data_IF_259424061964
#
_entry.id   IF_259424061964
#
_cell.length_a   1.000
_cell.length_b   1.000
_cell.length_c   1.000
_cell.angle_alpha   90.00
_cell.angle_beta   90.00
_cell.angle_gamma   90.00
#
_symmetry.space_group_name_H-M   'P 1'
#
loop_
_entity.id
_entity.type
_entity.pdbx_description
1 polymer ?
#
# COMPACT_ATOMS: atom_id res chain seq x y z
N UNK A 1 49.60 -48.87 11.59
CA UNK A 1 48.46 -49.91 12.48
C UNK A 1 47.42 -49.36 12.68
N UNK A 2 46.04 -49.92 11.86
CA UNK A 2 45.01 -50.52 12.38
C UNK A 2 43.84 -49.89 13.22
N UNK A 3 42.98 -50.06 13.03
CA UNK A 3 41.85 -51.13 11.91
C UNK A 3 40.69 -50.07 11.74
N UNK A 4 40.04 -50.75 10.83
CA UNK A 4 38.65 -50.53 10.20
C UNK A 4 37.45 -51.07 11.14
N UNK A 5 36.48 -50.72 11.05
CA UNK A 5 35.39 -51.46 11.08
C UNK A 5 33.96 -51.04 10.37
N UNK A 6 33.49 -50.96 9.07
CA UNK A 6 32.59 -51.02 8.76
C UNK A 6 31.18 -51.92 9.24
N UNK A 7 29.90 -50.87 9.26
CA UNK A 7 29.03 -51.92 9.21
C UNK A 7 27.65 -51.23 8.09
N UNK A 8 27.57 -52.15 7.51
CA UNK A 8 26.21 -51.92 6.12
C UNK A 8 25.21 -53.07 6.95
N UNK A 9 24.50 -52.38 7.05
CA UNK A 9 22.84 -53.50 6.69
C UNK A 9 21.80 -52.60 6.70
N UNK A 10 20.70 -52.09 5.85
CA UNK A 10 20.04 -53.46 4.87
C UNK A 10 19.31 -52.88 4.48
N UNK A 11 18.66 -52.26 3.42
CA UNK A 11 17.22 -52.29 2.98
C UNK A 11 15.74 -53.26 2.95
N UNK A 12 15.11 -53.08 3.57
CA UNK A 12 13.64 -53.57 3.08
C UNK A 12 12.50 -52.42 2.76
N UNK A 13 11.67 -52.38 1.91
CA UNK A 13 10.50 -51.39 1.68
C UNK A 13 8.94 -52.30 2.18
N UNK A 14 8.43 -51.44 3.04
CA UNK A 14 7.24 -51.89 3.13
C UNK A 14 5.91 -51.07 2.11
N UNK A 15 5.84 -51.35 1.05
CA UNK A 15 4.56 -50.79 0.72
C UNK A 15 3.30 -51.14 1.32
N UNK A 16 2.40 -50.61 1.75
CA UNK A 16 0.87 -50.90 1.90
C UNK A 16 0.31 -49.79 1.11
N UNK A 17 -0.36 -50.21 -0.18
CA UNK A 17 -1.68 -49.45 -0.54
C UNK A 17 -2.96 -50.10 0.63
N UNK A 18 -3.80 -49.14 0.77
CA UNK A 18 -4.63 -49.24 1.02
C UNK A 18 -6.08 -48.00 0.22
N UNK A 19 -6.31 -48.96 -0.86
CA UNK A 19 -7.34 -48.92 -1.56
C UNK A 19 -9.11 -49.24 -0.81
N UNK A 20 -9.84 -47.99 -0.58
CA UNK A 20 -10.86 -47.98 0.43
C UNK A 20 -11.81 -47.86 -1.45
N UNK A 21 -12.40 -49.12 -1.75
CA UNK A 21 -13.72 -48.68 -2.75
C UNK A 21 -14.98 -48.90 -1.98
N UNK A 22 -15.71 -47.72 -1.46
CA UNK A 22 -17.31 -47.70 -0.69
C UNK A 22 -18.08 -47.93 -2.50
N UNK A 23 -18.52 -48.95 -2.60
CA UNK A 23 -19.89 -48.92 -3.79
C UNK A 23 -20.66 -48.99 -2.78
N UNK A 24 -21.73 -49.02 -3.84
CA UNK A 24 -23.55 -48.73 -3.63
C UNK A 24 -24.10 -49.73 -3.23
N UNK A 25 -25.19 -49.77 -2.06
CA UNK A 25 -25.96 -50.50 -1.51
C UNK A 25 -27.67 -50.05 -2.13
N UNK A 26 -28.11 -49.98 -3.45
CA UNK A 26 -29.15 -49.75 -3.97
C UNK A 26 -30.33 -51.34 -3.43
N UNK A 27 -31.11 -51.03 -2.61
CA UNK A 27 -32.49 -51.69 -2.35
C UNK A 27 -33.76 -51.36 -1.86
N UNK A 28 -34.55 -51.09 -2.70
CA UNK A 28 -35.74 -51.87 -3.65
C UNK A 28 -36.74 -52.83 -2.52
N UNK A 29 -37.96 -51.79 -2.71
CA UNK A 29 -39.35 -52.64 -2.21
C UNK A 29 -40.34 -52.05 -3.75
N UNK A 30 -41.13 -52.65 -4.07
CA UNK A 30 -42.31 -51.85 -4.61
C UNK A 30 -43.48 -52.50 -4.01
N UNK A 31 -44.64 -51.76 -4.23
CA UNK A 31 -45.74 -51.89 -4.49
C UNK A 31 -46.31 -50.99 -5.06
N UNK A 32 -47.61 -51.94 -5.82
CA UNK A 32 -48.37 -51.22 -7.31
C UNK A 32 -49.66 -50.93 -6.36
N UNK A 33 -50.65 -50.09 -7.20
CA UNK A 33 -52.07 -49.93 -7.75
C UNK A 33 -52.02 -49.27 -8.27
N UNK A 34 -52.15 -48.38 -9.73
CA UNK A 34 -53.36 -48.79 -10.63
C UNK A 34 -54.71 -47.96 -9.93
N UNK A 35 -55.39 -46.89 -10.81
CA UNK A 35 -55.75 -47.07 -12.09
C UNK A 35 -56.65 -45.41 -12.31
N UNK A 36 -56.57 -44.55 -13.60
CA UNK A 36 -57.74 -44.34 -14.07
C UNK A 36 -57.66 -42.58 -14.25
N UNK A 37 -57.42 -42.57 -15.92
CA UNK A 37 -58.03 -41.69 -17.17
C UNK A 37 -57.13 -39.84 -16.66
N UNK A 38 -56.81 -40.05 -17.82
CA UNK A 38 -56.79 -38.79 -19.01
C UNK A 38 -57.99 -37.93 -19.48
N UNK A 39 -58.19 -36.65 -19.99
CA UNK A 39 -57.63 -36.41 -21.04
C UNK A 39 -56.74 -34.82 -20.80
N UNK A 40 -56.12 -34.52 -22.12
CA UNK A 40 -55.61 -33.37 -22.97
C UNK A 40 -56.20 -32.16 -22.43
N UNK A 41 -54.97 -31.51 -21.99
CA UNK A 41 -54.77 -30.04 -22.67
C UNK A 41 -53.54 -29.69 -23.42
N UNK A 42 -53.31 -29.47 -24.39
CA UNK A 42 -51.97 -28.48 -24.82
C UNK A 42 -51.94 -27.50 -24.40
N UNK A 43 -50.75 -27.34 -23.70
CA UNK A 43 -50.37 -25.40 -23.23
C UNK A 43 -49.02 -25.54 -23.59
N UNK A 44 -48.47 -24.75 -24.71
CA UNK A 44 -47.25 -24.15 -25.05
C UNK A 44 -46.66 -23.73 -24.25
N UNK A 45 -45.41 -24.65 -24.10
CA UNK A 45 -44.12 -24.08 -22.88
C UNK A 45 -43.57 -23.03 -23.91
N UNK A 46 -43.75 -21.86 -24.03
CA UNK A 46 -42.88 -21.13 -24.19
C UNK A 46 -41.61 -20.94 -23.18
N UNK A 47 -41.09 -21.60 -23.84
CA UNK A 47 -39.35 -21.51 -22.94
C UNK A 47 -39.28 -19.66 -23.19
N UNK A 48 -39.33 -19.41 -21.90
CA UNK A 48 -38.74 -17.82 -21.32
C UNK A 48 -37.37 -18.41 -21.45
N UNK A 49 -36.22 -18.03 -22.38
CA UNK A 49 -34.73 -17.60 -22.35
C UNK A 49 -35.12 -16.57 -21.25
N UNK A 50 -34.64 -16.84 -20.10
CA UNK A 50 -34.20 -15.49 -19.29
C UNK A 50 -32.33 -15.38 -19.36
N UNK A 51 -32.49 -14.53 -20.43
CA UNK A 51 -31.07 -13.88 -20.54
C UNK A 51 -30.72 -13.26 -19.24
N UNK A 52 -30.10 -13.95 -17.61
CA UNK A 52 -29.51 -13.77 -16.92
C UNK A 52 -28.23 -13.00 -17.21
N UNK A 53 -27.65 -12.39 -18.01
CA UNK A 53 -27.26 -11.09 -17.83
C UNK A 53 -27.15 -10.14 -16.54
N UNK A 54 -26.53 -10.61 -15.55
CA UNK A 54 -26.28 -9.90 -14.19
C UNK A 54 -25.96 -8.46 -15.10
N UNK A 55 -26.34 -7.48 -15.09
CA UNK A 55 -26.12 -5.99 -14.94
C UNK A 55 -24.89 -5.92 -14.17
N UNK A 56 -23.61 -5.40 -14.28
CA UNK A 56 -22.60 -5.33 -13.44
C UNK A 56 -22.96 -4.16 -12.71
N UNK A 57 -22.85 -4.68 -11.25
CA UNK A 57 -23.86 -3.41 -11.01
C UNK A 57 -22.65 -1.92 -10.66
N UNK A 58 -23.06 -0.66 -11.22
CA UNK A 58 -21.93 -0.04 -10.71
C UNK A 58 -21.37 0.62 -9.34
N UNK A 59 -20.65 0.83 -9.49
CA UNK A 59 -19.51 0.77 -7.93
C UNK A 59 -18.48 2.11 -7.89
N UNK A 60 -18.28 2.62 -6.81
CA UNK A 60 -17.24 3.52 -6.31
C UNK A 60 -16.60 3.95 -5.47
N UNK A 61 -15.26 3.85 -5.34
CA UNK A 61 -14.43 3.77 -4.13
C UNK A 61 -13.71 5.13 -4.23
N UNK A 62 -13.68 5.98 -3.03
CA UNK A 62 -12.83 7.19 -2.43
C UNK A 62 -11.34 6.19 -2.16
N UNK A 63 -10.41 6.83 -2.71
CA UNK A 63 -8.83 6.14 -2.39
C UNK A 63 -8.47 7.82 -1.71
N UNK A 64 -7.52 7.92 -0.42
CA UNK A 64 -6.63 8.73 -0.15
C UNK A 64 -5.42 7.56 0.09
N UNK A 65 -4.64 8.98 -0.40
CA UNK A 65 -3.08 8.12 -0.27
C UNK A 65 -2.14 9.53 0.33
N UNK A 66 -1.19 8.99 1.09
CA UNK A 66 -0.20 9.83 1.96
C UNK A 66 1.28 9.86 1.59
N UNK A 67 2.49 10.88 1.67
CA UNK A 67 3.69 10.64 1.46
C UNK A 67 4.45 10.07 3.11
N UNK A 68 5.68 10.02 2.68
CA UNK A 68 6.52 9.28 3.62
C UNK A 68 6.43 9.31 5.35
N UNK A 69 6.19 8.52 5.94
CA UNK A 69 5.73 8.20 7.01
C UNK A 69 7.44 8.13 7.74
N UNK A 70 8.84 9.07 7.89
CA UNK A 70 9.88 9.42 8.41
C UNK A 70 10.16 9.31 9.70
N UNK A 71 10.06 8.48 10.50
CA UNK A 71 10.06 8.91 12.00
C UNK A 71 11.72 8.76 12.65
N UNK A 72 11.81 10.18 12.56
CA UNK A 72 12.94 10.95 13.60
C UNK A 72 12.98 10.33 14.95
N UNK A 73 14.70 10.57 15.45
CA UNK A 73 14.49 10.50 16.85
C UNK A 73 13.45 11.42 18.11
N UNK A 74 13.88 12.63 16.96
CA UNK A 74 12.54 13.56 17.85
C UNK A 74 11.31 12.90 17.94
N UNK A 75 10.39 12.22 16.58
CA UNK A 75 9.59 11.48 16.81
C UNK A 75 8.96 10.80 17.64
N UNK A 76 10.03 9.67 18.11
CA UNK A 76 10.37 8.55 19.05
C UNK A 76 10.02 8.99 20.22
N UNK A 77 10.72 10.02 20.78
CA UNK A 77 10.54 10.83 21.89
C UNK A 77 9.35 11.17 22.25
N UNK A 78 8.70 11.76 21.42
CA UNK A 78 7.37 12.55 21.26
C UNK A 78 6.57 11.87 21.62
N UNK A 79 6.66 10.57 21.27
CA UNK A 79 5.04 9.64 21.90
C UNK A 79 5.57 8.72 23.25
N UNK A 80 6.82 9.42 23.94
CA UNK A 80 7.31 8.64 25.28
C UNK A 80 6.26 9.20 26.18
N UNK A 81 5.41 8.70 27.22
CA UNK A 81 4.64 9.40 28.31
C UNK A 81 5.04 8.79 29.90
N UNK A 82 4.70 9.46 30.81
CA UNK A 82 5.58 9.79 32.07
C UNK A 82 5.51 8.09 32.98
N UNK A 83 4.56 7.20 32.43
CA UNK A 83 4.67 5.96 32.89
C UNK A 83 6.06 5.19 31.89
N UNK A 84 6.42 5.37 31.15
CA UNK A 84 7.33 4.99 30.14
C UNK A 84 6.53 4.19 28.71
N UNK A 85 5.46 4.26 28.73
CA UNK A 85 4.92 3.71 27.60
C UNK A 85 4.77 4.84 26.30
N UNK A 86 4.68 4.18 25.17
CA UNK A 86 4.78 4.80 24.09
C UNK A 86 2.80 5.22 23.12
N UNK A 87 3.29 6.38 22.75
CA UNK A 87 1.84 6.74 22.51
C UNK A 87 1.90 7.40 21.23
N UNK A 88 1.54 7.88 19.45
CA UNK A 88 1.39 8.51 19.05
C UNK A 88 0.33 8.89 18.16
N UNK A 89 -0.32 8.75 18.70
CA UNK A 89 -1.81 8.94 18.18
C UNK A 89 -2.00 10.35 18.07
N UNK A 90 -1.61 11.12 18.68
CA UNK A 90 -1.26 13.02 18.98
C UNK A 90 -0.68 13.08 17.35
N UNK A 91 -0.15 12.57 16.59
CA UNK A 91 0.53 12.43 14.92
C UNK A 91 -0.57 12.56 13.99
N UNK A 92 -2.01 12.44 14.39
CA UNK A 92 -3.03 11.99 13.02
C UNK A 92 -4.17 12.63 13.68
N UNK A 93 -4.21 13.21 14.74
CA UNK A 93 -5.09 14.01 15.48
C UNK A 93 -5.64 14.89 15.15
N UNK A 94 -5.47 15.60 14.15
CA UNK A 94 -5.74 17.15 13.22
C UNK A 94 -6.30 16.30 11.80
N UNK A 95 -5.58 15.48 11.66
CA UNK A 95 -6.09 14.80 9.67
C UNK A 95 -6.79 13.47 10.24
N UNK A 96 -6.85 12.57 10.79
CA UNK A 96 -7.86 11.76 11.32
C UNK A 96 -8.92 11.59 10.53
N UNK A 97 -10.06 13.04 11.02
CA UNK A 97 -11.20 13.02 10.43
C UNK A 97 -11.05 13.11 8.96
N UNK A 98 -10.68 13.62 8.26
CA UNK A 98 -10.02 13.61 6.31
C UNK A 98 -9.86 12.53 6.19
N UNK A 99 -8.63 11.30 6.52
CA UNK A 99 -8.65 10.00 6.58
C UNK A 99 -9.90 8.94 6.51
N UNK A 100 -10.42 9.41 7.64
CA UNK A 100 -11.80 8.67 8.04
C UNK A 100 -13.18 8.35 6.74
N UNK A 101 -12.86 9.65 6.10
CA UNK A 101 -13.67 9.67 4.84
C UNK A 101 -13.62 8.85 3.65
N UNK A 102 -12.44 8.32 3.96
CA UNK A 102 -12.23 7.73 2.41
C UNK A 102 -12.76 6.15 2.48
N UNK A 103 -12.62 5.20 1.74
CA UNK A 103 -12.97 4.03 1.37
C UNK A 103 -11.28 3.16 1.57
N UNK A 104 -10.43 3.45 1.18
CA UNK A 104 -9.35 3.41 1.13
C UNK A 104 -8.46 3.97 1.37
N UNK A 105 -7.33 3.91 2.75
CA UNK A 105 -6.60 4.79 2.87
C UNK A 105 -5.21 4.53 3.05
N UNK A 106 -4.08 4.81 2.35
CA UNK A 106 -2.93 4.46 1.88
C UNK A 106 -1.51 5.24 2.75
N UNK A 107 -0.76 4.90 3.17
CA UNK A 107 0.43 5.50 4.33
C UNK A 107 1.70 4.43 3.27
N UNK A 108 2.91 5.86 3.10
CA UNK A 108 4.19 5.60 2.91
C UNK A 108 5.26 4.88 4.28
N UNK A 109 4.91 3.65 4.74
CA UNK A 109 5.68 3.45 6.10
C UNK A 109 7.47 3.47 5.55
N UNK A 110 7.53 4.64 5.95
CA UNK A 110 9.22 4.59 4.85
C UNK A 110 10.23 4.14 6.06
N UNK A 111 9.98 4.40 7.37
CA UNK A 111 10.82 3.55 8.14
C UNK A 111 10.37 2.33 8.83
N UNK A 112 10.85 1.54 9.05
CA UNK A 112 11.23 -0.11 9.29
C UNK A 112 10.57 -0.12 11.29
N UNK A 113 8.99 -0.81 10.94
CA UNK A 113 8.68 -0.77 12.23
C UNK A 113 9.23 -2.42 12.87
N UNK A 114 10.55 -1.65 12.78
CA UNK A 114 11.34 -3.24 13.67
C UNK A 114 11.17 -3.32 15.57
N UNK A 115 10.46 -2.94 15.51
CA UNK A 115 9.51 -2.53 17.31
C UNK A 115 10.88 -2.32 18.15
N UNK A 116 10.49 -2.91 19.65
CA UNK A 116 11.13 -3.71 20.73
C UNK A 116 12.44 -4.78 20.12
N UNK A 117 12.48 -5.28 19.00
CA UNK A 117 13.75 -6.27 19.46
C UNK A 117 14.96 -5.38 18.57
N UNK A 118 15.35 -4.54 18.73
CA UNK A 118 16.04 -3.25 18.42
C UNK A 118 16.20 -2.14 19.14
N UNK A 119 16.95 -1.56 19.63
CA UNK A 119 17.15 -0.12 20.02
C UNK A 119 16.26 0.89 19.15
N UNK A 120 15.04 1.74 19.10
CA UNK A 120 14.78 2.26 18.83
C UNK A 120 15.39 3.34 18.31
N UNK A 121 16.04 4.21 16.88
CA UNK A 121 16.69 4.74 16.49
C UNK A 121 16.04 5.42 15.33
N UNK A 122 16.32 6.62 14.76
CA UNK A 122 16.15 7.65 13.69
C UNK A 122 17.18 7.67 12.69
N UNK A 123 17.31 9.10 11.42
CA UNK A 123 18.66 8.78 10.89
C UNK A 123 20.10 8.57 11.26
N UNK A 124 20.93 7.48 10.28
CA UNK A 124 20.64 7.29 9.34
C UNK A 124 20.60 5.50 9.31
N UNK A 125 20.15 4.66 10.27
CA UNK A 125 19.48 3.44 10.06
C UNK A 125 18.23 3.62 11.31
N UNK A 126 16.99 3.41 10.91
CA UNK A 126 15.87 4.05 11.41
C UNK A 126 15.80 2.55 12.05
N UNK A 127 14.87 2.46 13.07
CA UNK A 127 13.95 1.21 13.73
C UNK A 127 12.64 2.59 14.53
N UNK A 128 11.53 1.94 14.07
CA UNK A 128 10.54 2.78 14.14
C UNK A 128 9.72 1.78 15.88
N UNK A 129 8.88 2.19 16.56
CA UNK A 129 8.06 1.47 17.65
C UNK A 129 6.90 1.29 16.81
N UNK A 130 6.35 -0.08 17.50
CA UNK A 130 5.18 -0.47 16.48
C UNK A 130 3.98 -0.15 16.95
N UNK A 131 3.67 1.13 18.11
CA UNK A 131 3.08 1.91 18.17
C UNK A 131 2.72 2.93 17.38
N UNK A 132 4.24 3.28 16.79
CA UNK A 132 3.61 4.23 14.96
C UNK A 132 2.90 3.84 14.30
N UNK A 133 3.12 2.36 13.92
CA UNK A 133 2.08 1.39 12.56
C UNK A 133 0.45 1.05 13.80
N UNK A 134 0.68 1.26 15.33
CA UNK A 134 -0.79 1.03 15.67
C UNK A 134 -1.77 2.79 15.96
N UNK A 135 -0.86 3.81 15.84
CA UNK A 135 -1.18 5.00 15.42
C UNK A 135 -1.69 5.74 14.48
N UNK A 136 -1.23 4.59 13.11
CA UNK A 136 -1.52 4.72 11.96
C UNK A 136 -3.10 4.12 11.32
N UNK A 137 -2.68 3.15 12.12
CA UNK A 137 -4.12 2.05 11.74
C UNK A 137 -5.24 2.83 12.76
N UNK A 138 -4.62 3.40 13.76
CA UNK A 138 -5.96 4.17 14.92
C UNK A 138 -6.20 5.10 13.82
N UNK A 139 -5.49 6.00 13.24
CA UNK A 139 -5.95 7.36 12.25
C UNK A 139 -6.60 6.49 11.10
N UNK A 140 -6.82 5.24 10.63
CA UNK A 140 -7.77 4.81 9.52
C UNK A 140 -7.09 4.83 8.54
N UNK A 141 -5.62 4.37 8.65
CA UNK A 141 -5.18 3.70 7.01
C UNK A 141 -5.21 1.90 6.94
N UNK A 142 -5.72 1.85 6.01
CA UNK A 142 -5.86 0.45 5.45
C UNK A 142 -4.94 -0.42 4.94
N UNK A 143 -3.78 0.12 4.10
CA UNK A 143 -3.05 -0.33 3.01
C UNK A 143 -1.55 0.79 3.51
N UNK A 144 -0.56 -0.45 3.57
CA UNK A 144 0.85 0.50 4.25
C UNK A 144 1.90 -0.27 3.41
N UNK A 145 2.60 0.87 2.60
CA UNK A 145 3.75 0.65 2.07
C UNK A 145 4.91 0.41 2.44
N UNK A 146 5.48 -0.68 2.69
CA UNK A 146 6.82 -0.81 3.35
C UNK A 146 7.85 -1.48 2.33
N UNK A 147 8.27 -1.44 0.92
CA UNK A 147 8.89 -0.84 0.10
C UNK A 147 10.05 0.15 -0.12
N UNK A 148 11.08 0.31 1.16
CA UNK A 148 11.53 1.89 0.59
C UNK A 148 12.93 1.77 0.98
N UNK A 149 13.90 2.41 0.28
CA UNK A 149 15.20 2.68 0.82
C UNK A 149 15.54 2.16 2.43
N UNK A 150 14.68 2.31 3.29
CA UNK A 150 15.07 2.28 4.34
C UNK A 150 14.33 0.51 5.10
N UNK A 151 13.86 0.18 4.32
CA UNK A 151 13.33 -1.40 4.68
C UNK A 151 14.11 -2.23 5.25
N UNK A 152 15.93 -2.07 4.45
CA UNK A 152 16.44 -3.05 5.14
C UNK A 152 17.71 -3.01 6.50
N UNK A 153 17.02 -1.30 7.17
CA UNK A 153 18.00 -0.79 7.88
C UNK A 153 18.26 -1.80 9.02
N UNK A 154 17.31 -2.37 9.65
CA UNK A 154 17.75 -3.34 10.73
C UNK A 154 17.60 -4.44 10.11
N UNK A 155 18.26 -4.89 8.43
CA UNK A 155 18.83 -5.81 7.94
C UNK A 155 17.24 -6.80 8.03
N UNK A 156 17.36 -8.27 7.61
CA UNK A 156 16.05 -9.52 7.40
C UNK A 156 15.37 -9.13 8.64
N UNK A 157 16.17 -9.24 9.80
CA UNK A 157 15.08 -10.17 11.22
C UNK A 157 13.91 -8.44 11.30
N UNK A 158 14.76 -7.38 11.19
CA UNK A 158 13.95 -6.21 10.95
C UNK A 158 12.69 -6.43 9.93
N UNK A 159 12.91 -6.63 9.17
CA UNK A 159 11.79 -7.24 8.00
C UNK A 159 10.73 -8.16 8.68
N UNK A 160 10.81 -9.07 9.42
CA UNK A 160 10.21 -10.21 10.00
C UNK A 160 9.58 -9.51 11.24
N UNK A 161 10.39 -8.79 12.01
CA UNK A 161 9.39 -7.84 13.11
C UNK A 161 8.21 -7.23 12.11
N UNK A 162 8.21 -6.38 11.02
CA UNK A 162 7.36 -5.66 10.74
C UNK A 162 6.24 -6.62 10.05
N UNK A 163 6.75 -7.58 9.62
CA UNK A 163 5.87 -8.63 8.87
C UNK A 163 4.97 -9.39 10.57
N UNK A 164 5.89 -9.75 11.09
CA UNK A 164 4.99 -9.86 13.08
C UNK A 164 4.06 -8.97 13.05
N UNK A 165 4.17 -7.39 13.05
CA UNK A 165 3.35 -6.56 13.61
C UNK A 165 2.12 -6.71 12.67
N UNK A 166 2.45 -6.67 11.34
CA UNK A 166 1.44 -6.90 10.45
C UNK A 166 0.05 -7.72 10.60
N UNK A 167 0.83 -9.29 11.08
CA UNK A 167 0.23 -10.16 10.96
C UNK A 167 -0.54 -10.41 12.44
N UNK A 168 -0.23 -9.28 13.21
CA UNK A 168 -1.21 -9.05 14.25
C UNK A 168 -2.34 -8.04 13.86
N UNK A 169 -2.70 -7.73 12.79
CA UNK A 169 -3.27 -6.63 12.31
C UNK A 169 -3.87 -7.07 11.20
N UNK A 170 -4.76 -7.70 10.96
CA UNK A 170 -5.73 -8.44 9.77
C UNK A 170 -6.28 -7.74 9.09
N UNK A 171 -7.20 -6.25 9.33
CA UNK A 171 -7.83 -5.71 9.40
C UNK A 171 -6.86 -4.56 8.40
N UNK A 172 -5.85 -4.55 8.32
CA UNK A 172 -4.84 -3.53 7.37
C UNK A 172 -4.23 -4.55 6.10
N UNK A 173 -3.42 -4.08 4.95
CA UNK A 173 -2.55 -4.86 4.12
C UNK A 173 -1.19 -4.30 3.93
N UNK A 174 -0.03 -5.28 4.31
CA UNK A 174 1.14 -4.71 4.04
C UNK A 174 1.61 -4.75 2.66
N UNK A 175 2.23 -3.89 1.89
CA UNK A 175 2.90 -4.34 0.96
C UNK A 175 4.59 -4.30 0.91
N UNK A 176 5.00 -4.78 -0.44
CA UNK A 176 6.19 -4.83 -0.75
C UNK A 176 7.35 -5.07 0.16
N UNK A 177 7.10 -6.34 0.94
CA UNK A 177 8.15 -7.00 2.30
C UNK A 177 7.65 -8.47 2.42
N UNK A 178 8.41 -9.50 2.42
CA UNK A 178 7.93 -10.48 2.28
C UNK A 178 9.02 -11.80 3.67
N UNK A 179 7.98 -12.63 3.56
CA UNK A 179 8.91 -13.64 4.89
C UNK A 179 9.15 -14.96 3.78
N UNK A 180 8.65 -15.02 2.81
CA UNK A 180 8.86 -16.49 2.11
C UNK A 180 8.83 -15.92 0.72
N UNK A 181 9.25 -16.67 -0.10
CA UNK A 181 9.37 -16.49 -2.00
C UNK A 181 7.92 -17.11 -2.36
N UNK A 182 7.05 -17.77 -1.76
CA UNK A 182 5.48 -17.68 -2.40
C UNK A 182 4.91 -16.74 -2.13
N UNK A 183 5.18 -15.73 -0.77
CA UNK A 183 4.61 -14.85 -0.62
C UNK A 183 5.06 -13.36 -1.62
N UNK A 184 6.69 -13.77 -2.02
CA UNK A 184 7.10 -12.64 -3.37
C UNK A 184 6.22 -12.78 -4.30
N UNK A 185 5.94 -13.98 -4.57
CA UNK A 185 5.18 -14.24 -5.89
C UNK A 185 3.66 -13.85 -6.27
N UNK A 186 3.31 -13.80 -5.05
CA UNK A 186 1.89 -13.20 -5.25
C UNK A 186 1.39 -12.03 -5.00
N UNK A 187 0.27 -11.72 -5.59
CA UNK A 187 -0.09 -10.65 -5.92
C UNK A 187 -1.68 -10.23 -4.99
N UNK A 188 -1.25 -9.29 -4.76
CA UNK A 188 -2.14 -8.70 -3.61
C UNK A 188 -3.31 -7.92 -4.16
N UNK A 189 -4.33 -8.73 -4.01
CA UNK A 189 -5.92 -7.86 -4.42
C UNK A 189 -6.61 -7.57 -3.38
N UNK A 190 -7.19 -6.44 -3.57
CA UNK A 190 -8.01 -5.78 -2.67
C UNK A 190 -8.95 -5.85 -2.74
N UNK A 191 -10.24 -6.17 -2.79
CA UNK A 191 -11.77 -5.88 -2.65
C UNK A 191 -12.53 -4.98 -2.00
N UNK A 192 -12.63 -3.77 -2.98
CA UNK A 192 -13.66 -2.71 -1.95
C UNK A 192 -14.91 -2.48 -2.61
N UNK A 193 -16.29 -2.27 -2.82
CA UNK A 193 -17.44 -1.80 -2.89
C UNK A 193 -17.65 -2.42 -4.31
N UNK A 194 -17.22 -3.74 -4.43
CA UNK A 194 -17.01 -4.34 -5.97
C UNK A 194 -16.62 -3.84 -6.83
N UNK A 195 -15.35 -3.44 -6.79
CA UNK A 195 -13.69 -3.14 -7.42
C UNK A 195 -12.78 -3.65 -6.87
N UNK A 196 -12.47 -4.85 -7.76
CA UNK A 196 -11.01 -5.62 -7.55
C UNK A 196 -10.06 -4.89 -7.71
N UNK A 197 -8.96 -4.18 -6.79
CA UNK A 197 -8.13 -3.34 -7.26
C UNK A 197 -6.59 -4.69 -7.18
N UNK A 198 -5.58 -4.53 -8.27
CA UNK A 198 -4.40 -5.15 -8.02
C UNK A 198 -3.22 -4.05 -7.07
N UNK A 199 -2.64 -4.22 -6.00
CA UNK A 199 -1.76 -3.14 -4.94
C UNK A 199 -0.30 -3.63 -5.03
N UNK A 200 0.42 -2.76 -5.82
CA UNK A 200 1.92 -3.13 -5.59
C UNK A 200 2.74 -1.64 -4.60
N UNK A 201 3.83 -2.18 -4.33
CA UNK A 201 4.42 -1.13 -3.58
C UNK A 201 6.20 -1.80 -4.22
N UNK A 202 7.33 -1.06 -4.78
CA UNK A 202 8.16 -1.00 -5.12
C UNK A 202 9.24 -0.31 -4.42
N UNK A 203 10.16 -0.52 -4.17
CA UNK A 203 11.58 0.87 -4.15
C UNK A 203 12.49 0.36 -4.61
N UNK A 204 13.09 2.07 -5.24
CA UNK A 204 14.49 2.00 -6.25
C UNK A 204 15.51 0.84 -5.64
N UNK A 205 15.60 0.68 -4.21
CA UNK A 205 16.78 0.27 -3.63
C UNK A 205 16.80 0.20 -2.22
N UNK A 206 17.79 -0.03 -1.49
CA UNK A 206 17.81 -0.04 0.18
C UNK A 206 19.00 0.37 0.51
N UNK A 207 19.59 1.80 0.23
CA UNK A 207 20.37 2.52 0.46
C UNK A 207 22.21 1.84 0.89
N UNK A 208 21.98 1.09 -0.42
CA UNK A 208 23.58 -0.07 -0.45
C UNK A 208 23.46 -1.37 0.75
N UNK A 209 22.49 -1.37 1.49
CA UNK A 209 22.26 -2.35 2.06
C UNK A 209 21.72 -3.69 1.48
N UNK A 210 22.63 -5.14 0.88
CA UNK A 210 22.52 -5.76 0.12
C UNK A 210 21.00 -6.55 0.68
N UNK A 211 20.31 -6.95 -0.22
CA UNK A 211 19.48 -8.07 0.34
C UNK A 211 20.27 -9.30 0.85
N UNK A 212 19.96 -10.36 1.78
CA UNK A 212 20.61 -11.56 1.78
C UNK A 212 20.27 -12.46 0.83
N UNK A 213 21.61 -13.36 0.38
CA UNK A 213 21.51 -13.86 -0.93
C UNK A 213 20.76 -14.76 -0.90
N UNK A 214 19.95 -16.11 -0.24
CA UNK A 214 19.17 -17.06 0.42
C UNK A 214 17.97 -15.84 0.49
N UNK A 215 17.30 -14.78 0.60
CA UNK A 215 16.25 -14.07 0.89
C UNK A 215 16.24 -13.09 -0.09
N UNK A 216 16.54 -13.15 -1.38
CA UNK A 216 16.30 -12.32 -2.66
C UNK A 216 14.86 -11.47 -2.36
N UNK A 217 14.07 -12.16 -2.48
CA UNK A 217 12.71 -11.75 -2.22
C UNK A 217 12.26 -11.16 -1.44
N UNK A 218 12.81 -10.78 0.00
CA UNK A 218 12.73 -10.20 1.25
C UNK A 218 11.93 -8.88 0.69
N UNK A 219 12.71 -8.15 -0.35
CA UNK A 219 11.70 -7.02 -0.44
C UNK A 219 11.15 -6.76 -2.28
N UNK A 220 10.43 -6.48 -2.28
CA UNK A 220 10.03 -5.73 -3.94
C UNK A 220 10.79 -4.58 -4.23
N UNK A 221 11.80 -4.76 -4.91
CA UNK A 221 12.84 -3.82 -6.13
C UNK A 221 12.22 -3.40 -7.18
N UNK A 222 12.53 -2.52 -7.74
CA UNK A 222 11.97 -1.49 -9.10
C UNK A 222 12.45 -2.78 -10.23
N UNK A 223 12.79 -3.87 -10.43
CA UNK A 223 13.20 -4.78 -11.45
C UNK A 223 12.15 -5.19 -12.45
N UNK A 224 12.37 -4.98 -13.43
CA UNK A 224 12.03 -4.48 -14.35
C UNK A 224 10.92 -5.79 -14.86
N UNK A 225 11.69 -7.20 -14.99
CA UNK A 225 10.92 -8.41 -15.06
C UNK A 225 9.97 -8.64 -13.90
N UNK A 226 10.37 -9.02 -13.07
CA UNK A 226 9.05 -8.92 -12.01
C UNK A 226 8.03 -7.76 -12.16
N UNK A 227 8.18 -6.51 -12.35
CA UNK A 227 7.06 -6.03 -12.44
C UNK A 227 6.21 -5.94 -13.90
N UNK A 228 7.01 -6.51 -14.97
CA UNK A 228 6.10 -6.69 -15.78
C UNK A 228 5.16 -8.18 -15.86
N UNK A 229 5.85 -9.00 -15.35
CA UNK A 229 5.24 -10.06 -15.06
C UNK A 229 4.16 -9.86 -13.96
N UNK A 230 4.62 -9.11 -12.89
CA UNK A 230 3.37 -9.55 -11.94
C UNK A 230 2.21 -8.06 -12.18
N UNK A 231 2.64 -7.14 -13.35
CA UNK A 231 1.08 -6.27 -13.94
C UNK A 231 0.63 -6.95 -14.74
N UNK A 232 1.41 -7.54 -15.73
CA UNK A 232 0.99 -8.38 -17.00
C UNK A 232 -0.29 -9.23 -16.26
N UNK A 233 0.05 -10.55 -15.18
CA UNK A 233 -1.09 -10.96 -14.54
C UNK A 233 -1.77 -10.37 -13.71
N UNK A 234 -1.68 -9.22 -13.27
CA UNK A 234 -3.00 -8.63 -12.62
C UNK A 234 -3.77 -8.09 -12.92
N UNK A 235 -3.43 -7.67 -14.60
CA UNK A 235 -4.50 -7.06 -15.59
C UNK A 235 -5.98 -7.88 -15.85
N UNK A 236 -5.39 -9.77 -15.99
CA UNK A 236 -6.31 -10.45 -16.42
C UNK A 236 -7.17 -11.31 -14.91
N UNK A 237 -7.10 -10.26 -14.07
CA UNK A 237 -7.63 -10.58 -12.76
C UNK A 237 -7.71 -9.24 -11.99
N UNK A 238 -7.67 -8.01 -12.00
CA UNK A 238 -7.85 -6.43 -11.61
C UNK A 238 -8.85 -6.02 -12.21
N UNK A 239 -9.87 -4.92 -11.92
CA UNK A 239 -10.22 -3.99 -12.59
C UNK A 239 -9.47 -2.90 -12.75
N UNK A 240 -8.59 -2.78 -11.63
CA UNK A 240 -7.90 -1.23 -11.65
C UNK A 240 -6.63 -1.62 -11.39
N UNK A 241 -5.18 -0.91 -11.64
CA UNK A 241 -4.02 -1.58 -10.91
C UNK A 241 -3.79 -0.33 -10.61
N UNK A 242 -2.81 -0.27 -9.19
CA UNK A 242 -2.07 0.93 -8.49
C UNK A 242 -0.86 0.23 -8.06
N UNK A 243 0.09 0.57 -8.40
CA UNK A 243 1.58 0.74 -8.34
C UNK A 243 2.07 2.30 -6.91
N UNK A 244 2.62 1.97 -5.94
CA UNK A 244 3.15 3.11 -5.41
C UNK A 244 4.74 2.44 -5.65
N UNK A 245 5.31 3.39 -6.48
CA UNK A 245 6.61 3.53 -6.31
C UNK A 245 7.42 4.60 -5.03
N UNK A 246 8.53 3.84 -4.41
CA UNK A 246 9.32 4.41 -3.38
C UNK A 246 10.33 5.01 -4.61
N UNK A 247 10.53 5.93 -4.89
CA UNK A 247 11.25 6.37 -6.44
C UNK A 247 11.67 7.64 -6.09
N UNK A 248 12.68 8.42 -7.02
CA UNK A 248 13.31 9.70 -7.51
C UNK A 248 14.53 9.57 -7.08
N UNK A 249 14.72 11.23 -6.78
CA UNK A 249 15.64 11.66 -6.42
C UNK A 249 15.62 12.90 -5.13
N UNK A 250 15.93 12.43 -4.02
CA UNK A 250 16.17 13.08 -2.65
C UNK A 250 16.18 14.58 -3.13
N UNK A 251 15.11 15.33 -2.40
CA UNK A 251 15.10 17.24 -2.32
C UNK A 251 14.76 17.55 -3.92
N UNK A 252 15.01 16.85 -5.01
CA UNK A 252 14.36 17.26 -6.26
C UNK A 252 12.75 17.49 -6.02
N UNK A 253 12.85 18.44 -7.19
CA UNK A 253 11.28 18.80 -7.67
C UNK A 253 11.14 18.66 -8.74
N UNK A 254 12.12 18.33 -9.72
CA UNK A 254 12.35 17.59 -10.87
C UNK A 254 12.34 16.64 -11.13
N UNK A 255 11.22 16.07 -12.05
CA UNK A 255 11.39 14.33 -12.30
C UNK A 255 12.04 13.69 -13.15
N UNK A 256 12.95 12.54 -12.07
CA UNK A 256 14.13 12.13 -12.57
C UNK A 256 14.13 11.30 -14.44
N UNK A 257 14.80 10.86 -14.75
CA UNK A 257 15.28 10.39 -16.23
C UNK A 257 14.68 8.39 -15.61
N UNK A 258 14.90 8.33 -14.48
CA UNK A 258 14.51 7.00 -13.49
C UNK A 258 13.01 6.97 -13.39
N UNK A 259 12.45 8.10 -12.96
CA UNK A 259 11.15 7.75 -12.74
C UNK A 259 10.10 8.00 -14.06
N UNK A 260 10.65 8.19 -15.26
CA UNK A 260 10.16 8.68 -17.15
C UNK A 260 10.35 7.61 -17.45
N UNK A 261 11.22 6.42 -16.78
CA UNK A 261 11.62 5.29 -17.66
C UNK A 261 10.64 4.09 -16.97
N UNK A 262 10.19 4.23 -15.95
CA UNK A 262 9.68 3.29 -15.00
C UNK A 262 7.96 4.05 -15.21
N UNK A 263 7.61 5.01 -15.13
CA UNK A 263 6.60 5.52 -15.53
C UNK A 263 5.79 5.26 -16.76
N UNK A 264 6.50 5.07 -18.06
CA UNK A 264 6.62 4.54 -19.60
C UNK A 264 6.62 3.31 -19.44
N UNK A 265 7.35 2.27 -18.60
CA UNK A 265 6.81 0.91 -18.22
C UNK A 265 5.73 0.69 -17.77
N UNK A 266 5.49 1.14 -16.80
CA UNK A 266 3.75 1.14 -16.02
C UNK A 266 2.59 1.45 -16.93
N UNK A 267 2.99 2.69 -18.18
CA UNK A 267 1.57 2.93 -19.05
C UNK A 267 1.59 2.08 -20.10
N UNK A 268 3.10 1.46 -20.18
CA UNK A 268 2.99 0.26 -21.36
C UNK A 268 2.08 -0.88 -20.81
N UNK A 269 2.21 -1.35 -19.27
CA UNK A 269 1.80 -2.54 -18.99
C UNK A 269 0.05 -2.33 -18.69
N UNK A 270 -0.24 -0.83 -18.94
CA UNK A 270 -1.62 -0.45 -18.72
C UNK A 270 -1.97 -0.30 -17.46
N UNK A 271 -0.77 0.04 -16.26
CA UNK A 271 -1.41 0.43 -14.95
C UNK A 271 -2.44 1.41 -15.04
N UNK A 272 -3.00 1.87 -14.11
CA UNK A 272 -4.28 2.82 -14.00
C UNK A 272 -3.94 4.26 -13.18
N UNK A 273 -2.70 3.97 -12.10
CA UNK A 273 -2.69 4.86 -11.14
C UNK A 273 -1.38 4.42 -10.34
N UNK A 274 -0.21 5.61 -10.40
CA UNK A 274 0.76 5.55 -9.80
C UNK A 274 0.76 6.49 -8.52
N UNK A 275 1.35 6.71 -7.52
CA UNK A 275 1.45 6.94 -6.18
C UNK A 275 2.65 7.15 -5.69
N UNK A 276 3.71 8.45 -5.90
CA UNK A 276 4.93 7.57 -5.74
C UNK A 276 5.43 8.57 -4.62
N UNK A 277 6.87 7.90 -3.91
CA UNK A 277 7.00 8.39 -2.47
C UNK A 277 8.80 8.26 -2.67
N UNK A 278 9.55 9.05 -1.55
CA UNK A 278 10.98 8.86 -1.52
C UNK A 278 11.47 10.38 -1.32
N UNK A 279 11.05 11.34 -2.86
CA UNK A 279 11.76 12.84 -2.85
C UNK A 279 12.30 13.26 -1.37
N UNK A 280 10.98 12.97 -0.73
CA UNK A 280 10.74 14.10 0.75
C UNK A 280 10.34 15.34 0.36
N UNK A 281 9.89 16.07 -1.35
CA UNK A 281 9.74 16.94 -1.31
C UNK A 281 8.18 16.68 -2.30
N UNK A 282 7.07 17.42 -2.80
CA UNK A 282 6.26 17.08 -3.50
C UNK A 282 6.77 17.71 -5.30
N UNK A 283 7.03 16.33 -5.43
CA UNK A 283 7.06 16.46 -7.24
C UNK A 283 5.34 16.47 -8.19
N UNK A 284 5.54 16.98 -9.07
CA UNK A 284 4.24 16.88 -10.01
C UNK A 284 3.51 15.72 -10.35
N UNK A 285 1.65 16.69 -10.70
CA UNK A 285 0.76 15.23 -10.94
C UNK A 285 0.99 15.64 -12.48
N UNK A 286 0.28 14.43 -13.25
CA UNK A 286 0.03 14.37 -14.72
C UNK A 286 -0.53 13.59 -14.99
N UNK A 287 -1.64 13.29 -15.83
CA UNK A 287 -2.33 12.23 -17.07
C UNK A 287 -1.06 12.06 -18.16
N UNK A 288 -0.89 10.42 -17.62
CA UNK A 288 0.08 9.90 -19.13
C UNK A 288 -0.74 9.33 -20.19
N UNK A 289 -0.53 9.47 -20.93
CA UNK A 289 -1.11 8.90 -22.33
C UNK A 289 -0.47 7.94 -23.05
N UNK A 290 -0.90 6.28 -22.91
CA UNK A 290 -0.56 5.54 -23.61
C UNK A 290 -0.53 5.93 -24.91
N UNK A 291 0.78 5.86 -25.92
CA UNK A 291 0.95 6.11 -27.50
C UNK A 291 -0.04 4.79 -28.09
N UNK A 292 0.24 3.94 -27.77
CA UNK A 292 -0.19 2.99 -28.79
C UNK A 292 -1.65 2.58 -28.15
N UNK A 293 -2.37 2.93 -27.46
CA UNK A 293 -3.56 2.15 -26.29
C UNK A 293 -4.40 3.25 -26.66
N UNK A 294 -4.30 4.93 -26.20
CA UNK A 294 -4.81 5.90 -26.31
C UNK A 294 -5.09 6.00 -24.20
N UNK A 295 -4.65 4.83 -23.99
CA UNK A 295 -5.11 4.92 -22.45
C UNK A 295 -4.29 5.81 -21.79
N UNK A 296 -5.39 6.53 -20.81
CA UNK A 296 -4.59 7.07 -19.58
C UNK A 296 -4.36 6.85 -17.76
N UNK A 297 -2.96 7.16 -17.66
CA UNK A 297 -2.22 6.64 -16.20
C UNK A 297 -2.37 7.97 -15.67
N UNK A 298 -2.99 8.23 -14.26
CA UNK A 298 -2.67 9.26 -13.09
C UNK A 298 -1.27 8.49 -12.73
N UNK A 299 -0.27 9.86 -12.67
CA UNK A 299 1.03 9.40 -11.77
C UNK A 299 0.72 10.92 -10.72
N UNK A 300 0.86 10.72 -9.63
CA UNK A 300 1.74 11.54 -8.65
C UNK A 300 2.95 11.26 -8.36
N UNK A 301 4.18 12.23 -8.73
CA UNK A 301 5.48 11.66 -8.35
C UNK A 301 6.25 11.20 -7.67
N UNK A 302 5.49 12.37 -6.77
CA UNK A 302 6.43 12.26 -5.14
C UNK A 302 4.99 13.19 -4.22
N UNK A 303 4.36 12.76 -3.35
CA UNK A 303 3.64 13.06 -2.23
C UNK A 303 4.46 14.10 -1.23
N UNK A 304 6.07 13.90 -0.93
CA UNK A 304 6.66 14.62 -0.09
C UNK A 304 6.11 13.79 1.34
N UNK A 305 6.88 14.33 2.46
CA UNK A 305 7.16 13.77 3.25
C UNK A 305 5.54 14.41 4.13
N UNK A 306 4.79 13.23 5.11
CA UNK A 306 3.15 13.21 5.40
C UNK A 306 3.89 13.58 7.02
N UNK A 307 4.56 12.84 7.60
CA UNK A 307 5.54 13.01 9.17
C UNK A 307 6.58 13.51 8.63
N UNK A 308 7.81 14.14 9.22
CA UNK A 308 8.59 13.72 9.33
C UNK A 308 9.78 14.41 10.73
N UNK A 309 10.96 14.79 10.89
CA UNK A 309 11.48 16.18 11.48
C UNK A 309 12.65 16.48 10.64
N UNK A 310 12.49 16.43 9.03
CA UNK A 310 13.74 17.37 8.44
C UNK A 310 13.22 18.69 8.48
N UNK A 311 14.10 19.20 8.37
CA UNK A 311 14.46 21.04 8.72
C UNK A 311 14.28 21.77 7.58
N UNK A 312 14.58 21.46 6.42
CA UNK A 312 14.05 22.45 5.29
C UNK A 312 12.70 22.55 5.00
N UNK A 313 12.37 24.06 4.49
CA UNK A 313 10.91 24.28 4.62
C UNK A 313 10.18 23.66 3.20
N UNK A 314 10.91 23.04 2.39
CA UNK A 314 10.08 22.22 1.35
C UNK A 314 10.08 20.66 1.85
N UNK A 315 10.89 20.49 2.98
CA UNK A 315 10.30 19.47 3.47
C UNK A 315 9.21 18.65 4.33
N UNK A 316 8.32 19.94 4.65
CA UNK A 316 7.43 19.97 6.02
C UNK A 316 6.35 20.07 5.09
N UNK A 317 6.45 20.36 3.42
CA UNK A 317 5.19 20.27 2.52
C UNK A 317 4.94 19.33 2.10
N UNK A 318 3.96 18.53 2.12
CA UNK A 318 3.80 17.10 1.80
C UNK A 318 1.97 17.41 1.07
N UNK A 319 1.79 16.28 0.33
CA UNK A 319 0.31 16.33 -0.05
C UNK A 319 -0.06 14.94 0.37
N UNK A 320 -1.48 14.67 0.38
CA UNK A 320 -2.51 13.88 -0.01
C UNK A 320 -3.13 13.82 -1.54
N UNK A 321 -2.39 12.29 -2.41
CA UNK A 321 -3.69 12.50 -3.13
C UNK A 321 -4.91 11.72 -3.31
N UNK A 322 -6.02 12.76 -3.70
CA UNK A 322 -7.62 11.71 -3.30
C UNK A 322 -8.05 11.82 -4.63
N UNK A 323 -8.34 10.14 -4.45
CA UNK A 323 -8.78 9.96 -6.15
C UNK A 323 -10.11 9.07 -6.01
N UNK A 324 -11.39 9.30 -6.87
CA UNK A 324 -12.36 8.89 -7.02
C UNK A 324 -12.37 7.64 -8.05
N UNK A 325 -12.62 6.42 -7.58
CA UNK A 325 -12.77 5.31 -8.98
C UNK A 325 -13.92 5.32 -9.01
N UNK A 326 -14.45 4.90 -10.37
CA UNK A 326 -16.03 4.61 -10.59
C UNK A 326 -15.75 3.79 -11.72
N UNK A 327 -16.70 2.45 -11.34
CA UNK A 327 -16.85 0.91 -11.94
C UNK A 327 -18.19 1.34 -12.86
N UNK A 328 -18.52 1.59 -13.92
CA UNK A 328 -20.22 1.65 -14.91
C UNK A 328 -19.85 0.46 -16.21
N UNK A 329 -20.95 -0.07 -16.34
CA UNK A 329 -20.91 -0.86 -17.41
C UNK A 329 -20.10 -1.77 -17.37
N UNK A 330 -18.89 -2.03 -16.24
CA UNK A 330 -17.82 -2.97 -16.76
C UNK A 330 -16.42 -2.14 -16.79
N UNK A 331 -16.33 -1.23 -16.94
CA UNK A 331 -15.44 -0.08 -17.29
C UNK A 331 -14.91 0.33 -15.77
N UNK A 332 -14.07 0.76 -15.27
CA UNK A 332 -13.55 1.15 -14.08
C UNK A 332 -12.74 2.16 -14.51
N UNK A 333 -12.56 3.34 -14.17
CA UNK A 333 -12.05 4.64 -14.65
C UNK A 333 -11.86 5.48 -13.35
N UNK A 334 -10.93 6.59 -13.20
CA UNK A 334 -10.77 7.76 -12.23
C UNK A 334 -11.50 8.58 -13.26
N UNK A 335 -12.64 9.12 -11.86
CA UNK A 335 -13.39 10.52 -12.51
C UNK A 335 -13.35 11.71 -11.67
N UNK A 336 -12.25 11.64 -10.41
CA UNK A 336 -11.88 12.83 -9.61
C UNK A 336 -10.10 12.20 -9.09
N UNK A 337 -9.84 12.97 -9.28
CA UNK A 337 -8.37 13.56 -9.40
C UNK A 337 -7.54 14.82 -7.93
N UNK A 338 -6.73 14.75 -7.43
CA UNK A 338 -6.74 16.00 -6.13
C UNK A 338 -5.53 15.92 -6.15
N UNK A 339 -4.97 17.00 -5.18
CA UNK A 339 -3.61 17.08 -4.86
C UNK A 339 -3.77 17.68 -3.67
N UNK A 340 -3.89 17.23 -2.41
CA UNK A 340 -4.59 18.05 -1.15
C UNK A 340 -3.20 18.49 -0.50
N UNK A 341 -2.25 19.88 -0.60
CA UNK A 341 -1.28 19.96 0.28
C UNK A 341 -1.63 20.01 1.82
N UNK A 342 -0.61 19.42 2.69
CA UNK A 342 -0.49 19.67 3.94
C UNK A 342 0.91 19.75 4.39
N UNK A 343 1.06 20.40 5.84
CA UNK A 343 1.93 21.08 6.85
C UNK A 343 2.13 20.01 7.76
N UNK A 344 3.49 19.16 7.82
CA UNK A 344 3.69 18.94 8.86
C UNK A 344 4.15 19.75 9.61
N UNK A 345 3.47 20.34 10.79
CA UNK A 345 3.89 21.04 11.69
C UNK A 345 4.54 20.45 13.15
N UNK A 346 5.66 20.77 14.00
CA UNK A 346 6.00 20.79 14.98
C UNK A 346 6.53 21.68 15.67
N UNK A 347 6.52 21.58 17.21
CA UNK A 347 6.16 22.35 18.13
C UNK A 347 7.70 21.93 19.07
N UNK A 348 8.45 22.45 19.39
CA UNK A 348 9.85 22.31 20.21
C UNK A 348 9.09 23.02 21.87
N UNK A 349 8.36 22.19 22.89
CA UNK A 349 8.18 22.14 23.73
C UNK A 349 8.99 22.52 25.14
N UNK A 350 8.46 22.78 26.31
CA UNK A 350 8.86 22.49 27.47
C UNK A 350 10.31 21.45 27.43
N UNK A 351 11.51 21.48 28.17
CA UNK A 351 12.58 20.22 28.39
C UNK A 351 12.80 19.95 26.90
N UNK A 352 12.78 20.02 25.87
CA UNK A 352 13.15 19.87 24.73
C UNK A 352 12.41 18.76 23.83
N UNK A 353 11.32 18.60 24.68
CA UNK A 353 10.37 17.48 24.07
C UNK A 353 9.46 18.23 22.91
N UNK A 354 9.25 17.40 21.67
CA UNK A 354 8.64 17.63 20.24
C UNK A 354 7.43 17.21 20.56
N UNK A 355 6.40 18.05 19.81
CA UNK A 355 4.96 17.37 19.77
C UNK A 355 4.79 17.84 18.01
N UNK A 356 4.39 16.66 17.38
CA UNK A 356 3.63 16.91 15.53
C UNK A 356 2.40 16.96 15.38
N UNK A 357 2.44 17.08 14.56
CA UNK A 357 0.85 17.31 14.20
C UNK A 357 0.64 16.98 12.29
N UNK A 358 0.09 16.76 11.45
CA UNK A 358 -0.23 17.05 10.38
C UNK A 358 -1.41 17.81 9.88
N UNK A 359 -1.28 18.99 9.05
CA UNK A 359 -2.75 20.08 9.37
C UNK A 359 -2.97 19.83 7.16
N UNK A 360 -4.04 19.84 6.63
CA UNK A 360 -3.98 20.65 5.64
C UNK A 360 -3.66 22.06 5.48
N UNK A 361 -3.01 22.38 4.46
CA UNK A 361 -2.63 23.67 4.02
C UNK A 361 -3.84 24.73 3.79
N UNK A 362 -4.77 24.32 3.61
CA UNK A 362 -6.31 24.82 3.46
C UNK A 362 -6.88 25.24 5.09
N UNK A 363 -6.23 24.38 6.31
CA UNK A 363 -6.67 24.61 7.30
C UNK A 363 -5.86 25.49 8.25
N UNK A 364 -4.64 25.49 7.57
CA UNK A 364 -3.49 26.44 8.34
C UNK A 364 -3.45 27.74 8.13
N UNK A 365 -3.38 28.08 9.16
CA UNK A 365 -2.65 29.72 8.98
C UNK A 365 -1.99 30.29 9.58
N UNK A 366 -1.24 31.85 9.59
CA UNK A 366 0.04 32.33 9.63
C UNK A 366 -0.12 32.43 11.33
N UNK A 367 -1.18 32.16 12.31
CA UNK A 367 -0.86 32.30 13.77
C UNK A 367 -0.36 30.93 14.09
N UNK A 368 -0.56 29.91 13.96
CA UNK A 368 -0.47 28.18 13.24
C UNK A 368 1.24 28.55 12.99
N UNK A 369 1.51 28.81 11.87
CA UNK A 369 2.55 28.98 11.35
C UNK A 369 3.45 29.38 12.11
N UNK A 370 3.40 30.85 12.95
CA UNK A 370 4.22 31.16 13.69
C UNK A 370 4.52 30.58 15.05
N UNK A 371 4.07 29.52 15.34
CA UNK A 371 3.77 28.40 16.38
C UNK A 371 5.12 27.23 16.05
N UNK A 372 5.48 27.12 14.70
CA UNK A 372 6.44 26.50 14.55
C UNK A 372 7.81 26.43 14.62
N UNK A 373 8.07 25.07 15.18
CA UNK A 373 9.85 25.60 15.84
C UNK A 373 10.71 26.16 14.25
N UNK A 374 10.17 25.77 13.29
CA UNK A 374 10.91 26.08 11.96
C UNK A 374 10.49 27.35 11.31
N UNK A 375 10.94 28.38 11.46
CA UNK A 375 10.48 29.93 10.78
C UNK A 375 10.38 29.87 9.60
N UNK A 376 9.64 30.95 9.14
CA UNK A 376 9.73 30.55 7.24
C UNK A 376 8.30 30.25 6.91
N UNK A 377 7.88 29.05 7.36
CA UNK A 377 7.02 27.81 6.72
C UNK A 377 5.86 28.71 6.43
N UNK A 378 5.25 30.06 5.76
CA UNK A 378 3.95 30.81 5.81
C UNK A 378 2.82 30.31 4.92
N UNK A 379 1.75 30.43 5.00
CA UNK A 379 0.84 30.03 4.28
C UNK A 379 1.49 30.61 2.58
N UNK A 380 1.50 31.94 2.14
CA UNK A 380 1.57 32.10 1.20
C UNK A 380 3.14 31.42 0.93
N UNK A 381 4.16 31.16 1.48
CA UNK A 381 5.55 30.09 1.00
C UNK A 381 4.82 29.29 0.36
N UNK A 382 3.99 28.12 1.29
CA UNK A 382 3.49 27.02 0.86
C UNK A 382 2.84 26.89 -0.03
N UNK A 383 1.66 27.90 -0.34
CA UNK A 383 0.74 27.76 -1.82
C UNK A 383 1.77 28.34 -2.73
N UNK A 384 2.50 28.98 -3.03
CA UNK A 384 3.52 29.58 -3.86
C UNK A 384 4.31 28.67 -4.46
N UNK A 385 4.52 27.27 -3.43
CA UNK A 385 5.61 25.85 -3.97
C UNK A 385 4.86 25.06 -4.34
N UNK A 386 3.61 25.06 -4.18
CA UNK A 386 2.08 24.09 -4.10
C UNK A 386 2.21 24.40 -6.07
N UNK A 387 1.86 25.79 -6.05
CA UNK A 387 1.68 26.82 -7.55
C UNK A 387 2.66 26.48 -8.47
N UNK A 388 3.72 26.19 -8.15
CA UNK A 388 4.92 26.27 -8.89
C UNK A 388 5.30 24.34 -8.78
N UNK A 389 4.65 23.39 -8.40
CA UNK A 389 5.50 21.98 -8.70
C UNK A 389 3.67 21.86 -9.40
N UNK A 390 2.92 21.88 -8.72
CA UNK A 390 1.55 21.03 -9.03
C UNK A 390 0.74 21.86 -9.72
N UNK A 391 0.28 21.46 -10.89
CA UNK A 391 -0.93 21.97 -12.01
C UNK A 391 -1.82 22.48 -11.00
N UNK A 392 -2.69 23.33 -11.62
CA UNK A 392 -4.31 24.12 -10.66
C UNK A 392 -5.08 23.01 -11.21
N UNK A 393 -5.23 22.17 -12.04
CA UNK A 393 -6.58 21.26 -12.41
C UNK A 393 -6.64 20.39 -11.10
N UNK A 394 -5.05 19.93 -10.19
CA UNK A 394 -5.40 18.88 -9.30
C UNK A 394 -5.20 19.49 -7.92
N UNK A 395 -4.72 20.92 -7.80
CA UNK A 395 -4.71 21.61 -6.55
C UNK A 395 -6.57 21.75 -5.90
N UNK A 396 -6.77 21.08 -4.70
CA UNK A 396 -7.53 21.44 -3.49
C UNK A 396 -6.94 22.00 -2.26
N UNK A 397 -7.22 23.35 -1.75
CA UNK A 397 -6.78 23.68 -1.14
C UNK A 397 -7.59 23.38 0.67
N UNK A 398 -9.12 22.93 0.15
CA UNK A 398 -10.02 22.81 1.29
C UNK A 398 -11.11 21.64 0.66
#
# INVERSE_FOLDING_TARGET
MERKKRIIYAVIPVVIAIVVLIAFAVSGSITKKADQENPTAQTAVSAVNEDTTQKEQDAKVTLLATGDNLIHNTLITAGEQEDGSLNYDSLYTNIKPEIEKFDIAVIDQETILGGSAFPYSGYPMFNSPWEIGEAAINAGFDVFNCATNHTMDMGYTGIEKEIEFFSNHSEVVQLGVHNDADSYNKITYYEKNGITFALFNYTYGTNGIPLPADKPWCVNLMEKEKITKDITEARENADFVIVFPHWGTEYSFDVSDYQKEYTKLFSDLGVDLVIGCHPHVIEPVEWVTNESTGKKMLVYYSLGNFISHQIDLENLLGGMAEVTIEKKDGVTEITSAEFVPVVCHYNRGENDKFSFNVYKLGDYNNDLAATHSQQGGTVEYYTELVNKVVSEEFIRMK
#
